data_IF_139423030298
#
_entry.id   IF_139423030298
#
_cell.length_a   1.000
_cell.length_b   1.000
_cell.length_c   1.000
_cell.angle_alpha   90.00
_cell.angle_beta   90.00
_cell.angle_gamma   90.00
#
_symmetry.space_group_name_H-M   'P 1'
#
loop_
_entity.id
_entity.type
_entity.pdbx_description
1 polymer ?
#
# COMPACT_ATOMS: atom_id res chain seq x y z
N UNK A 1 0.25 17.41 -17.07
CA UNK A 1 0.92 16.58 -16.66
C UNK A 1 0.71 15.50 -16.37
N UNK A 2 1.74 14.58 -15.99
CA UNK A 2 1.80 13.01 -15.79
C UNK A 2 2.78 13.15 -14.55
N UNK A 3 3.32 14.01 -13.37
CA UNK A 3 4.32 13.87 -12.65
C UNK A 3 3.17 13.17 -11.56
N UNK A 4 1.88 13.15 -11.72
CA UNK A 4 0.88 12.57 -10.66
C UNK A 4 0.52 11.39 -10.61
N UNK A 5 0.94 10.82 -11.93
CA UNK A 5 0.57 9.21 -12.14
C UNK A 5 1.67 8.44 -11.11
N UNK A 6 2.57 8.90 -10.33
CA UNK A 6 3.09 7.68 -9.72
C UNK A 6 3.23 8.12 -8.09
N UNK A 7 1.84 9.29 -7.89
CA UNK A 7 1.44 9.21 -6.48
C UNK A 7 0.04 9.20 -6.00
N UNK A 8 -0.48 9.07 -4.83
CA UNK A 8 -1.85 8.44 -5.14
C UNK A 8 -2.21 8.92 -3.02
N UNK A 9 -3.12 9.87 -3.16
CA UNK A 9 -3.34 10.52 -1.62
C UNK A 9 -4.60 9.64 -0.95
N UNK A 10 -4.54 8.87 0.09
CA UNK A 10 -5.97 8.59 0.68
C UNK A 10 -5.52 9.19 2.16
N UNK A 11 -7.15 8.76 2.84
CA UNK A 11 -6.88 9.25 4.07
C UNK A 11 -7.54 8.04 5.30
N UNK A 12 -6.96 7.89 6.42
CA UNK A 12 -7.03 6.74 7.12
C UNK A 12 -6.58 7.48 8.44
N UNK A 13 -7.76 6.42 9.18
CA UNK A 13 -7.59 6.77 10.98
C UNK A 13 -6.95 6.27 11.49
N UNK A 14 -5.68 6.67 12.45
CA UNK A 14 -4.87 6.66 13.45
C UNK A 14 -5.20 6.98 14.71
N UNK A 15 -5.69 5.84 15.57
CA UNK A 15 -6.16 6.36 16.53
C UNK A 15 -7.52 6.95 17.08
N UNK A 16 -7.74 8.20 16.89
CA UNK A 16 -8.63 8.66 16.54
C UNK A 16 -8.85 10.33 15.24
N UNK A 17 -7.50 10.18 14.95
CA UNK A 17 -7.69 11.13 14.22
C UNK A 17 -7.38 10.93 12.66
N UNK A 18 -8.43 11.43 11.84
CA UNK A 18 -7.94 11.51 10.12
C UNK A 18 -6.48 11.56 9.92
N UNK A 19 -5.47 11.21 9.24
CA UNK A 19 -4.35 11.76 8.72
C UNK A 19 -4.02 11.38 6.75
N UNK A 20 -4.24 12.26 6.11
CA UNK A 20 -3.90 12.15 4.76
C UNK A 20 -2.39 11.56 4.68
N UNK A 21 -2.08 10.18 4.09
CA UNK A 21 -0.91 9.88 3.56
C UNK A 21 -0.94 10.00 1.87
N UNK A 22 0.58 10.28 1.67
CA UNK A 22 0.58 10.40 0.28
C UNK A 22 1.68 8.92 -0.32
N UNK A 23 1.20 8.25 -0.88
CA UNK A 23 1.74 6.95 -1.35
C UNK A 23 2.45 7.76 -2.81
N UNK A 24 3.55 6.73 -3.10
CA UNK A 24 4.26 6.52 -4.03
C UNK A 24 4.90 5.23 -4.91
N UNK A 25 4.17 5.11 -5.62
CA UNK A 25 4.26 3.59 -6.65
C UNK A 25 5.88 3.47 -6.60
N UNK A 26 5.97 2.08 -6.05
CA UNK A 26 7.50 1.38 -5.87
C UNK A 26 8.32 1.32 -7.00
N UNK A 27 8.98 1.48 -7.65
CA UNK A 27 9.55 1.00 -8.34
C UNK A 27 9.72 -0.31 -9.26
N UNK A 28 10.34 -0.26 -10.46
CA UNK A 28 10.19 -1.54 -11.21
C UNK A 28 10.39 -2.58 -10.38
N UNK A 29 11.57 -2.24 -9.84
CA UNK A 29 12.85 -3.64 -9.18
C UNK A 29 11.63 -4.60 -7.95
N UNK A 30 11.40 -3.24 -6.98
CA UNK A 30 10.97 -3.65 -6.06
C UNK A 30 9.23 -3.70 -6.68
N UNK A 31 8.40 -3.48 -7.37
CA UNK A 31 7.15 -3.90 -8.34
C UNK A 31 6.92 -5.28 -8.66
N UNK A 32 7.73 -5.39 -9.10
CA UNK A 32 8.31 -6.84 -9.63
C UNK A 32 8.27 -7.92 -9.26
N UNK A 33 9.23 -7.39 -7.96
CA UNK A 33 9.27 -8.76 -6.79
C UNK A 33 8.04 -8.94 -6.27
N UNK A 34 7.30 -7.65 -6.05
CA UNK A 34 5.93 -7.69 -5.02
C UNK A 34 4.97 -8.72 -6.34
N UNK A 35 5.20 -8.14 -7.51
CA UNK A 35 4.05 -9.00 -8.35
C UNK A 35 4.62 -10.69 -8.42
N UNK A 36 6.22 -10.97 -8.03
CA UNK A 36 6.08 -12.24 -8.03
C UNK A 36 5.35 -13.37 -7.21
N UNK A 37 5.23 -12.38 -6.07
CA UNK A 37 4.75 -12.94 -4.50
C UNK A 37 3.12 -13.17 -4.57
N UNK A 38 2.82 -11.96 -5.60
CA UNK A 38 1.15 -12.05 -5.23
C UNK A 38 1.05 -13.32 -6.74
N UNK A 39 1.44 -13.34 -7.48
CA UNK A 39 1.35 -14.38 -8.55
C UNK A 39 0.79 -15.96 -7.86
N UNK A 40 1.34 -15.75 -7.01
CA UNK A 40 1.62 -16.86 -6.21
C UNK A 40 0.11 -17.50 -5.74
N UNK A 41 -0.62 -16.36 -5.63
CA UNK A 41 -2.44 -16.52 -4.80
C UNK A 41 -3.18 -16.24 -6.65
N UNK A 42 -4.40 -16.64 -5.69
CA UNK A 42 -5.57 -16.08 -6.51
C UNK A 42 -5.89 -14.86 -6.48
N UNK A 43 -5.77 -13.99 -7.66
CA UNK A 43 -5.97 -12.86 -8.36
C UNK A 43 -7.19 -11.94 -7.61
N UNK A 44 -8.21 -13.07 -7.45
CA UNK A 44 -9.29 -12.35 -6.95
C UNK A 44 -9.28 -11.85 -5.59
N UNK A 45 -8.39 -12.24 -4.92
CA UNK A 45 -8.07 -11.80 -3.64
C UNK A 45 -7.49 -10.26 -3.20
N UNK A 46 -8.39 -9.75 -1.97
CA UNK A 46 -8.06 -8.82 -1.89
C UNK A 46 -6.27 -8.76 -1.42
N UNK A 47 -5.71 -7.38 -1.47
CA UNK A 47 -4.45 -7.64 -1.15
C UNK A 47 -4.46 -8.14 0.37
N UNK A 48 -5.21 -7.21 1.04
CA UNK A 48 -5.27 -7.48 2.46
C UNK A 48 -5.35 -9.13 3.07
N UNK A 49 -6.43 -9.86 1.99
CA UNK A 49 -5.76 -11.26 2.16
C UNK A 49 -4.64 -11.90 1.96
N UNK A 50 -4.22 -11.30 0.81
CA UNK A 50 -3.04 -11.99 0.30
C UNK A 50 -2.04 -11.66 1.52
N UNK A 51 -1.73 -10.35 2.02
CA UNK A 51 -0.73 -10.13 2.93
C UNK A 51 -0.79 -10.91 4.37
N UNK A 52 -1.81 -11.17 4.70
CA UNK A 52 -2.32 -11.76 5.62
C UNK A 52 -1.71 -13.14 5.67
N UNK A 53 -2.20 -14.04 4.56
CA UNK A 53 -2.83 -15.49 4.25
C UNK A 53 -1.28 -16.06 3.68
N UNK A 54 -1.23 -15.20 2.97
CA UNK A 54 -0.47 -15.57 1.48
C UNK A 54 1.30 -15.71 1.85
N UNK A 55 1.72 -14.54 2.53
CA UNK A 55 3.29 -14.52 3.04
C UNK A 55 3.88 -15.13 4.08
N UNK A 56 4.90 -15.68 4.31
CA UNK A 56 5.83 -15.71 5.49
C UNK A 56 5.67 -14.73 6.04
N UNK A 57 6.13 -14.87 7.51
CA UNK A 57 6.13 -13.77 8.26
C UNK A 57 7.28 -12.61 7.96
N UNK A 58 8.34 -13.22 7.36
CA UNK A 58 9.80 -12.43 6.83
C UNK A 58 8.98 -11.76 5.76
N UNK A 59 8.84 -12.35 3.94
CA UNK A 59 7.50 -11.84 3.34
C UNK A 59 7.20 -10.78 4.02
N UNK A 60 6.36 -10.97 4.86
CA UNK A 60 5.27 -9.85 5.14
C UNK A 60 6.09 -8.40 5.37
N UNK A 61 7.14 -8.98 6.14
CA UNK A 61 8.21 -7.65 6.96
C UNK A 61 8.60 -6.78 5.62
N UNK A 62 9.10 -7.80 4.51
CA UNK A 62 9.59 -7.22 3.94
C UNK A 62 8.53 -6.28 2.89
N UNK A 63 7.58 -6.94 2.46
CA UNK A 63 6.57 -6.24 1.83
C UNK A 63 5.96 -4.77 2.75
N UNK A 64 5.86 -5.19 4.00
CA UNK A 64 5.77 -3.90 4.16
C UNK A 64 6.49 -2.96 4.58
N UNK A 65 7.54 -3.27 4.73
CA UNK A 65 8.77 -2.07 4.78
C UNK A 65 8.85 -1.52 3.72
N UNK A 66 9.33 -2.20 2.17
CA UNK A 66 9.02 -2.28 1.53
C UNK A 66 8.14 -0.72 1.02
N UNK A 67 7.03 -0.89 1.03
CA UNK A 67 5.51 -0.38 0.76
C UNK A 67 5.68 0.80 1.74
N UNK A 68 5.89 1.17 2.89
CA UNK A 68 5.87 1.96 4.04
C UNK A 68 7.06 3.06 4.04
N UNK A 69 8.17 3.03 3.33
CA UNK A 69 9.38 3.23 2.88
C UNK A 69 8.47 3.87 2.03
N UNK A 70 7.86 4.04 1.00
CA UNK A 70 6.98 5.15 0.00
C UNK A 70 6.34 5.90 0.42
N UNK A 71 5.47 5.32 1.68
CA UNK A 71 4.31 6.47 1.79
C UNK A 71 5.23 7.54 3.07
N UNK A 72 4.06 8.95 3.19
CA UNK A 72 4.45 10.08 3.74
C UNK A 72 2.92 10.09 4.57
N UNK A 73 3.23 11.00 5.70
CA UNK A 73 1.63 11.39 6.61
C UNK A 73 1.69 12.56 6.47
N UNK A 74 0.95 13.34 6.26
CA UNK A 74 0.58 14.68 6.68
C UNK A 74 0.67 15.22 8.35
N UNK A 75 1.91 15.63 8.58
CA UNK A 75 1.59 16.03 9.99
C UNK A 75 1.61 17.75 10.29
N UNK A 76 1.76 18.67 10.94
CA UNK A 76 1.41 19.74 11.29
C UNK A 76 2.89 20.27 10.19
N UNK A 77 3.79 20.14 10.60
CA UNK A 77 5.10 20.46 9.97
C UNK A 77 5.34 20.32 8.32
N UNK A 78 4.32 19.72 8.06
CA UNK A 78 4.57 18.80 6.47
C UNK A 78 4.29 17.61 6.28
N UNK A 79 4.51 17.05 4.84
CA UNK A 79 4.75 15.58 5.37
C UNK A 79 6.32 15.20 5.66
N UNK A 80 5.82 14.11 6.00
CA UNK A 80 6.97 13.31 6.96
C UNK A 80 6.71 11.91 5.91
N UNK A 81 7.96 10.92 5.93
CA UNK A 81 7.92 9.50 5.88
C UNK A 81 7.88 8.59 6.82
N UNK A 82 6.76 7.42 6.94
CA UNK A 82 6.13 6.83 7.80
C UNK A 82 7.64 5.77 8.28
N UNK A 83 7.91 5.51 7.45
CA UNK A 83 9.44 4.70 7.04
C UNK A 83 10.47 5.00 7.01
N UNK A 84 11.77 5.26 7.25
CA UNK A 84 13.00 5.37 6.39
C UNK A 84 13.94 4.69 6.68
N UNK A 85 14.48 4.09 5.57
CA UNK A 85 15.84 3.00 5.64
C UNK A 85 15.52 1.80 7.13
N UNK A 86 14.24 1.11 6.82
CA UNK A 86 13.80 0.00 7.88
C UNK A 86 13.54 0.58 9.30
N UNK A 87 13.56 2.38 9.52
CA UNK A 87 13.17 2.76 10.76
C UNK A 87 11.82 3.90 11.18
N UNK A 88 11.53 3.57 11.90
CA UNK A 88 10.18 4.13 12.07
C UNK A 88 10.58 5.46 11.94
N UNK A 89 9.76 6.40 10.89
CA UNK A 89 9.45 7.66 11.06
C UNK A 89 8.74 8.80 11.48
N UNK A 90 7.62 7.82 12.27
CA UNK A 90 6.16 8.85 13.07
C UNK A 90 6.04 7.70 13.67
N UNK A 91 6.27 7.94 15.27
CA UNK A 91 5.88 7.11 15.98
C UNK A 91 5.15 6.44 16.07
N UNK A 92 3.47 7.89 16.10
CA UNK A 92 2.48 7.16 16.33
C UNK A 92 1.80 5.54 15.75
N UNK A 93 2.56 5.49 15.02
CA UNK A 93 1.83 4.57 13.42
C UNK A 93 2.45 3.66 14.06
N UNK A 94 3.42 3.05 14.79
CA UNK A 94 4.22 2.14 14.98
C UNK A 94 3.77 0.76 15.69
N UNK A 95 2.88 1.33 16.58
CA UNK A 95 2.01 0.53 17.38
C UNK A 95 0.94 0.17 16.64
N UNK A 96 0.22 0.55 15.20
CA UNK A 96 -1.06 1.10 14.30
C UNK A 96 -0.68 -0.64 13.57
N UNK A 97 -1.11 -1.52 13.73
CA UNK A 97 -0.55 -2.86 12.50
C UNK A 97 -2.25 -2.39 11.78
N UNK A 98 -3.05 -2.52 11.92
CA UNK A 98 -4.04 -2.34 11.04
C UNK A 98 -4.30 -1.21 9.92
N UNK A 99 -3.83 -0.44 10.68
CA UNK A 99 -3.33 0.91 9.80
C UNK A 99 -2.10 0.37 8.83
N UNK A 100 -1.14 0.32 9.47
CA UNK A 100 0.56 -0.33 8.58
C UNK A 100 -0.13 -1.04 7.64
N UNK A 101 -1.11 -2.20 7.88
CA UNK A 101 -1.41 -3.36 6.55
C UNK A 101 -2.52 -2.64 5.89
N UNK A 102 -2.75 -1.91 6.40
CA UNK A 102 -4.24 -0.85 5.20
C UNK A 102 -3.50 -0.53 4.34
N UNK A 103 -2.30 0.54 4.52
CA UNK A 103 -1.95 0.92 3.78
C UNK A 103 -0.59 0.57 2.95
N UNK A 104 -0.11 -0.86 3.40
CA UNK A 104 0.43 -1.26 2.72
C UNK A 104 -0.46 -2.24 1.27
N UNK A 105 -1.50 -2.03 2.00
CA UNK A 105 -2.17 -3.09 0.84
C UNK A 105 -2.89 -1.82 0.03
N UNK A 106 -2.60 -0.64 0.10
CA UNK A 106 -2.86 0.24 -0.57
C UNK A 106 -1.93 0.41 -1.79
N UNK A 107 -0.92 0.19 -1.12
CA UNK A 107 0.68 0.68 -1.53
C UNK A 107 0.48 -0.31 -3.09
N UNK A 108 0.28 -1.78 -2.51
CA UNK A 108 0.63 -2.90 -3.45
C UNK A 108 -0.28 -2.94 -4.81
N UNK A 109 -1.85 -2.07 -4.55
CA UNK A 109 -2.69 -2.11 -5.59
C UNK A 109 -2.48 -1.07 -6.24
N UNK A 110 -1.90 0.25 -6.10
CA UNK A 110 -1.32 0.99 -6.62
C UNK A 110 -0.36 1.03 -7.55
N UNK A 111 0.91 -0.14 -6.72
CA UNK A 111 2.13 -0.11 -7.62
C UNK A 111 1.59 -0.93 -8.88
N UNK A 112 0.08 -2.16 -8.31
CA UNK A 112 0.24 -2.96 -9.41
C UNK A 112 -1.03 -2.50 -9.95
N UNK A 113 -1.78 -1.62 -10.27
CA UNK A 113 -3.22 -1.41 -10.60
C UNK A 113 -3.11 -2.07 -11.77
N UNK A 114 -1.99 -1.59 -12.58
CA UNK A 114 -2.43 -1.63 -14.14
C UNK A 114 -2.50 -3.22 -14.18
N UNK A 115 -2.02 -3.90 -13.68
CA UNK A 115 -1.98 -5.39 -13.64
C UNK A 115 -2.94 -6.15 -13.84
N UNK A 116 -3.57 -5.64 -12.66
CA UNK A 116 -5.34 -6.06 -12.41
C UNK A 116 -6.36 -4.76 -12.47
N UNK A 117 -6.01 -4.71 -13.65
CA UNK A 117 -7.22 -3.77 -14.08
C UNK A 117 -8.78 -3.40 -13.57
N UNK A 118 -9.19 -5.26 -13.43
CA UNK A 118 -10.56 -4.99 -13.48
C UNK A 118 -10.51 -5.02 -11.60
N UNK A 119 -9.63 -5.78 -11.44
CA UNK A 119 -10.08 -5.44 -9.60
C UNK A 119 -10.12 -3.62 -8.99
N UNK A 120 -9.44 -3.30 -9.88
CA UNK A 120 -9.43 -2.13 -9.28
C UNK A 120 -10.40 -1.73 -8.82
N UNK A 121 -10.28 -3.10 -9.30
CA UNK A 121 -10.99 -2.65 -8.67
C UNK A 121 -10.89 -2.98 -7.98
N UNK A 122 -10.74 -4.06 -8.02
CA UNK A 122 -10.64 -4.32 -7.01
C UNK A 122 -10.58 -3.60 -5.72
N UNK A 123 -10.68 -3.25 -6.04
CA UNK A 123 -10.86 -2.51 -5.77
C UNK A 123 -11.26 -1.85 -5.07
N UNK A 124 -11.34 -1.92 -4.49
CA UNK A 124 -11.86 -1.76 -4.47
C UNK A 124 -12.31 -0.96 -4.95
N UNK A 125 -12.69 -0.70 -5.04
CA UNK A 125 -13.66 -0.70 -5.68
C UNK A 125 -13.50 -0.25 -6.50
N UNK A 126 -14.14 -0.58 -6.49
CA UNK A 126 -14.29 -0.12 -7.55
C UNK A 126 -14.62 -0.84 -8.05
N UNK A 127 -15.26 -0.41 -7.75
CA UNK A 127 -15.46 -1.16 -8.61
C UNK A 127 -15.66 -0.83 -9.12
N UNK A 128 -15.69 -1.12 -9.41
CA UNK A 128 -16.23 -1.45 -10.34
C UNK A 128 -16.11 -1.67 -10.87
N UNK A 129 -15.98 -1.73 -11.03
CA UNK A 129 -16.44 -1.83 -12.38
C UNK A 129 -16.25 -2.04 -12.61
N UNK A 130 -16.47 -1.89 -12.22
CA UNK A 130 -16.13 -2.79 -13.01
C UNK A 130 -16.84 -3.35 -13.33
N UNK A 131 -16.53 -2.88 -13.11
CA UNK A 131 -16.84 -3.72 -13.33
C UNK A 131 -16.82 -4.46 -14.30
N UNK A 132 -17.31 -4.98 -13.00
CA UNK A 132 -16.85 -5.53 -14.26
C UNK A 132 -16.70 -5.84 -13.77
N UNK A 133 -16.81 -5.64 -13.43
CA UNK A 133 -16.54 -5.98 -14.19
C UNK A 133 -16.00 -5.64 -14.25
#
# INVERSE_FOLDING_TARGET
>A
MIERVNQKAVTLKVGDTDYAFRLTKLDAFAGAALLRLVCRTDKEESFQSFLLEHLSEQELKNVMTAALEHVEVRLDAGWQPVMQQGEWGWEEIRYDPVTCLALTAEECAFTLGAFFPESGARSPAKAPRIPSA
#
